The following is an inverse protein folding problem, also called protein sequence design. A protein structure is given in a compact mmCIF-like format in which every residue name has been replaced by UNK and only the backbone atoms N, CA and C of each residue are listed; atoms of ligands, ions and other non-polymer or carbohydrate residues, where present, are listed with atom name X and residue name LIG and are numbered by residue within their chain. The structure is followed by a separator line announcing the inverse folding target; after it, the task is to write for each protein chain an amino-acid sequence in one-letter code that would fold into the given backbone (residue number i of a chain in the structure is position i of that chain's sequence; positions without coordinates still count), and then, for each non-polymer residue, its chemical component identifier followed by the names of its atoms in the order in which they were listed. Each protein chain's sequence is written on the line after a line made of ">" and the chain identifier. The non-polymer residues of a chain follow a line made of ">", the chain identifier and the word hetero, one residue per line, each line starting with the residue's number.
data_IF_190176093142
#
_entry.id   IF_190176093142
#
_cell.length_a   1.000
_cell.length_b   1.000
_cell.length_c   1.000
_cell.angle_alpha   90.00
_cell.angle_beta   90.00
_cell.angle_gamma   90.00
#
_symmetry.space_group_name_H-M   'P 1'
#
loop_
_entity.id
_entity.type
_entity.pdbx_description
1 polymer ?
#
# COMPACT_ATOMS: atom_id res chain seq x y z
N UNK A 1 19.48 -9.20 16.49
CA UNK A 1 17.59 -9.46 15.66
C UNK A 1 17.51 -8.07 15.47
N UNK A 2 17.41 -8.24 14.12
CA UNK A 2 17.25 -6.73 13.28
C UNK A 2 15.07 -5.98 13.61
N UNK A 3 15.47 -5.40 14.11
CA UNK A 3 14.06 -4.42 14.06
C UNK A 3 13.39 -4.87 12.90
N UNK A 4 12.63 -5.11 12.79
CA UNK A 4 11.57 -6.06 11.46
C UNK A 4 10.94 -5.12 10.40
N UNK A 5 11.70 -5.61 9.61
CA UNK A 5 10.72 -4.93 8.05
C UNK A 5 9.02 -4.59 8.28
N UNK A 6 8.77 -5.72 8.75
CA UNK A 6 7.66 -6.37 9.29
C UNK A 6 6.65 -5.58 9.34
N UNK A 7 6.95 -4.09 10.07
CA UNK A 7 6.01 -3.46 10.31
C UNK A 7 6.64 -1.85 9.77
N UNK A 8 7.86 -1.80 9.37
CA UNK A 8 7.55 -0.55 8.33
C UNK A 8 6.50 0.19 7.58
N UNK A 9 6.32 -1.02 6.79
CA UNK A 9 4.92 -0.35 5.92
C UNK A 9 3.47 0.00 6.45
N UNK A 10 3.28 -0.50 7.35
CA UNK A 10 2.23 -0.16 8.57
C UNK A 10 2.57 1.24 9.26
N UNK A 11 4.15 1.47 9.72
CA UNK A 11 3.97 2.86 10.73
C UNK A 11 4.13 3.69 9.13
N UNK A 12 4.64 3.93 8.21
CA UNK A 12 4.95 4.13 6.75
C UNK A 12 3.01 5.22 6.78
N UNK A 13 2.34 3.62 6.27
CA UNK A 13 0.62 4.58 6.40
C UNK A 13 0.17 4.76 7.20
N UNK A 14 0.11 4.25 9.22
CA UNK A 14 -0.38 4.82 9.92
C UNK A 14 0.62 6.82 9.75
N UNK A 15 1.53 7.21 9.98
CA UNK A 15 2.09 8.14 9.89
C UNK A 15 1.72 8.83 8.72
N UNK A 16 1.14 8.93 7.59
CA UNK A 16 0.49 9.48 6.32
C UNK A 16 -1.12 9.55 6.82
N UNK A 17 -1.61 8.68 7.05
CA UNK A 17 -2.97 8.93 7.48
C UNK A 17 -3.10 9.59 8.70
N UNK A 18 -2.05 10.16 9.76
CA UNK A 18 -2.03 10.50 10.21
C UNK A 18 -1.68 11.88 10.41
N UNK A 19 -0.72 12.24 9.83
CA UNK A 19 -0.24 13.53 9.03
C UNK A 19 -0.59 14.30 8.27
N UNK A 20 -1.44 13.49 7.28
CA UNK A 20 -1.83 13.84 5.70
C UNK A 20 -0.40 13.89 4.60
N UNK A 21 0.86 13.76 5.16
CA UNK A 21 2.47 13.81 4.35
C UNK A 21 2.31 12.57 3.93
N UNK A 22 1.83 12.34 2.14
CA UNK A 22 2.60 11.71 1.80
C UNK A 22 4.27 11.46 1.07
N UNK A 23 4.85 12.44 1.89
CA UNK A 23 5.96 11.89 1.67
C UNK A 23 6.97 11.41 2.05
N UNK A 24 6.37 10.85 3.11
CA UNK A 24 7.38 9.10 3.96
C UNK A 24 6.72 7.90 3.14
N UNK A 25 5.77 7.78 2.62
CA UNK A 25 5.48 6.98 1.57
C UNK A 25 6.28 7.02 0.30
N UNK A 26 6.30 8.77 -0.66
CA UNK A 26 7.53 8.48 -1.85
C UNK A 26 8.59 7.97 -1.07
N UNK A 27 9.14 8.35 -0.28
CA UNK A 27 10.49 7.68 0.42
C UNK A 27 10.65 6.38 1.09
N UNK A 28 9.89 5.57 1.08
CA UNK A 28 9.47 4.04 1.05
C UNK A 28 9.52 4.08 -0.22
N UNK A 29 8.83 4.15 -1.06
CA UNK A 29 8.60 3.76 -2.67
C UNK A 29 10.13 3.54 -3.25
N UNK A 30 10.61 4.98 -3.15
CA UNK A 30 12.27 5.25 -3.15
C UNK A 30 13.09 3.88 -2.40
N UNK A 31 12.65 3.42 -1.10
CA UNK A 31 13.29 2.23 -0.81
C UNK A 31 13.56 0.94 -1.53
N UNK A 32 14.43 0.78 -1.66
CA UNK A 32 14.40 -0.51 -2.50
C UNK A 32 13.75 -1.89 -1.23
N UNK A 33 12.47 -2.08 -1.64
CA UNK A 33 11.82 -3.24 -1.03
C UNK A 33 12.39 -4.35 -1.73
N UNK A 34 13.50 -5.67 -0.47
CA UNK A 34 14.02 -6.27 -1.50
C UNK A 34 12.91 -7.59 -1.67
N UNK A 35 13.28 -7.91 -2.65
CA UNK A 35 12.58 -9.22 -3.47
C UNK A 35 12.80 -10.02 -2.38
N UNK A 36 11.92 -10.66 -1.56
CA UNK A 36 11.83 -11.82 -0.46
C UNK A 36 11.59 -11.18 1.09
N UNK A 37 11.35 -9.77 0.72
CA UNK A 37 11.66 -9.55 2.23
C UNK A 37 9.76 -9.70 2.78
N UNK A 38 9.24 -10.31 3.15
CA UNK A 38 7.51 -11.07 3.71
C UNK A 38 7.60 -9.66 4.87
N UNK A 39 6.43 -8.54 3.97
CA UNK A 39 5.67 -7.77 5.37
C UNK A 39 4.73 -8.32 5.85
N UNK A 40 5.07 -8.85 7.43
CA UNK A 40 3.49 -8.90 8.00
C UNK A 40 3.22 -7.49 8.27
N UNK A 41 1.77 -7.72 7.34
CA UNK A 41 0.94 -6.79 8.13
C UNK A 41 0.08 -7.22 8.94
N UNK A 42 -0.86 -6.16 9.81
CA UNK A 42 -1.60 -6.54 10.67
C UNK A 42 -2.95 -6.08 9.88
N UNK A 43 -4.05 -6.76 10.56
CA UNK A 43 -5.51 -6.00 10.16
C UNK A 43 -5.93 -4.90 10.22
N UNK A 44 -5.15 -4.32 11.43
CA UNK A 44 -5.39 -2.85 11.20
C UNK A 44 -4.57 -2.04 10.03
N UNK A 45 -3.53 -2.57 9.40
CA UNK A 45 -2.65 -1.88 8.33
C UNK A 45 -3.63 -1.85 7.06
N UNK A 46 -4.40 -2.43 6.96
CA UNK A 46 -5.75 -2.66 5.83
C UNK A 46 -6.53 -1.40 6.08
N UNK A 47 -6.95 -1.32 6.95
CA UNK A 47 -8.54 -0.55 7.81
C UNK A 47 -7.88 1.27 7.54
N UNK A 48 -6.37 1.08 7.77
CA UNK A 48 -5.41 2.32 7.69
C UNK A 48 -5.49 2.83 6.38
N UNK A 49 -5.23 2.00 5.61
CA UNK A 49 -4.91 2.21 3.96
C UNK A 49 -5.85 2.20 3.34
N UNK A 50 -7.54 1.33 3.40
CA UNK A 50 -8.33 2.07 3.04
C UNK A 50 -8.68 3.12 3.63
N UNK A 51 -8.85 4.13 4.45
CA UNK A 51 -9.00 5.52 5.24
C UNK A 51 -8.09 6.08 4.37
N UNK A 52 -6.41 5.78 3.88
CA UNK A 52 -5.92 6.70 3.29
C UNK A 52 -6.33 6.50 1.75
N UNK A 53 -6.79 5.68 1.10
CA UNK A 53 -6.71 5.49 -0.08
C UNK A 53 -8.20 6.49 0.11
N UNK A 54 -9.72 6.46 0.58
CA UNK A 54 -10.76 6.75 0.70
C UNK A 54 -10.19 8.99 0.73
N UNK A 55 -9.19 9.06 1.66
CA UNK A 55 -9.38 10.16 2.28
C UNK A 55 -8.24 11.02 0.27
N UNK A 56 -7.44 10.06 -0.51
CA UNK A 56 -6.85 10.49 -1.28
C UNK A 56 -7.58 10.94 -2.47
N UNK A 57 -8.51 9.88 -2.23
CA UNK A 57 -9.89 10.33 -3.49
C UNK A 57 -10.90 11.17 -3.37
N UNK A 58 -11.30 11.38 -1.75
CA UNK A 58 -11.62 12.50 -1.55
C UNK A 58 -11.31 13.94 -1.93
N UNK A 59 -9.73 13.91 -1.32
CA UNK A 59 -9.14 15.01 -1.86
C UNK A 59 -8.60 15.34 -3.31
N UNK A 60 -8.93 14.25 -4.10
CA UNK A 60 -9.28 14.31 -5.67
C UNK A 60 -7.21 14.74 -5.60
N UNK A 61 -6.55 14.45 -4.96
CA UNK A 61 -5.07 14.48 -4.72
C UNK A 61 -4.22 12.98 -5.47
N UNK A 62 -4.50 13.12 -7.04
CA UNK A 62 -3.67 12.32 -7.97
C UNK A 62 -2.37 11.99 -7.84
N UNK A 63 -1.31 12.61 -6.85
CA UNK A 63 -0.18 12.48 -6.64
C UNK A 63 -0.25 11.31 -5.45
N UNK A 64 -0.80 11.98 -4.57
CA UNK A 64 -1.52 10.82 -3.29
C UNK A 64 -1.71 9.73 -3.38
N UNK A 65 -2.57 9.71 -4.32
CA UNK A 65 -3.32 8.81 -4.53
C UNK A 65 -2.56 7.34 -5.50
N UNK A 66 -1.59 7.77 -6.05
CA UNK A 66 -0.52 7.36 -7.04
C UNK A 66 0.45 6.56 -6.52
N UNK A 67 0.82 7.48 -4.94
CA UNK A 67 2.03 6.86 -4.17
C UNK A 67 1.14 5.92 -3.19
N UNK A 68 0.63 5.50 -3.02
CA UNK A 68 -0.24 4.84 -1.71
C UNK A 68 -0.42 4.05 -2.66
N UNK A 69 -1.58 4.10 -3.97
CA UNK A 69 -1.40 2.47 -4.93
C UNK A 69 0.30 2.02 -5.43
N UNK A 70 1.24 2.58 -4.99
CA UNK A 70 2.46 2.23 -5.69
C UNK A 70 3.14 1.49 -4.80
N UNK A 71 2.29 2.00 -3.51
CA UNK A 71 3.27 1.16 -2.41
C UNK A 71 2.39 -0.36 -1.91
N UNK A 72 1.25 -0.23 -2.38
CA UNK A 72 0.19 -1.43 -2.26
C UNK A 72 0.92 -2.14 -3.07
N UNK A 73 1.14 -1.78 -4.24
CA UNK A 73 1.50 -2.96 -5.87
C UNK A 73 2.80 -3.48 -5.63
N UNK A 74 3.46 -2.73 -5.07
CA UNK A 74 5.65 -2.62 -4.62
C UNK A 74 5.11 -3.89 -3.38
N UNK A 75 4.47 -4.05 -2.81
CA UNK A 75 4.38 -4.33 -1.23
C UNK A 75 3.89 -5.32 -1.20
N UNK A 76 2.35 -5.93 -2.50
CA UNK A 76 1.73 -6.54 -2.85
C UNK A 76 2.07 -7.56 -3.09
N UNK A 77 3.20 -8.06 -3.43
CA UNK A 77 3.48 -9.67 -3.67
C UNK A 77 4.27 -9.73 -2.15
N UNK A 78 4.68 -8.75 -1.45
CA UNK A 78 5.05 -9.22 -0.18
C UNK A 78 4.72 -9.52 0.93
N UNK A 79 3.24 -9.11 0.93
CA UNK A 79 2.46 -8.67 1.98
C UNK A 79 2.07 -10.18 2.19
N UNK A 80 2.01 -10.23 3.92
CA UNK A 80 1.40 -11.51 4.37
C UNK A 80 0.50 -10.64 5.72
N UNK A 81 -0.81 -11.83 5.14
CA UNK A 81 -1.87 -11.03 6.19
C UNK A 81 -2.25 -12.00 6.98
N UNK A 82 -2.79 -11.72 8.22
CA UNK A 82 -3.04 -12.42 9.29
C UNK A 82 -4.52 -13.18 9.26
N UNK A 83 -4.27 -14.92 8.43
CA UNK A 83 -5.66 -15.29 7.62
C UNK A 83 -4.76 -15.66 6.67
N UNK A 84 -3.83 -16.09 6.01
CA UNK A 84 -3.21 -17.23 5.00
C UNK A 84 -2.92 -16.81 3.88
N UNK A 85 -3.77 -15.37 3.64
CA UNK A 85 -3.65 -14.80 2.30
C UNK A 85 -2.56 -14.24 2.48
N UNK A 86 -1.83 -14.00 1.37
CA UNK A 86 -0.55 -13.38 1.01
C UNK A 86 -1.23 -12.50 -0.17
N UNK A 87 -0.40 -11.26 0.16
CA UNK A 87 -0.50 -10.44 -1.09
C UNK A 87 -1.78 -9.56 -1.56
N UNK A 88 -2.06 -8.98 -2.91
CA UNK A 88 -2.91 -8.25 -3.34
C UNK A 88 -4.10 -9.10 -2.96
N UNK A 89 -3.77 -10.55 -3.34
CA UNK A 89 -4.90 -11.34 -3.51
C UNK A 89 -5.93 -11.61 -2.11
N UNK A 90 -4.73 -11.38 -1.04
CA UNK A 90 -5.20 -11.55 0.46
C UNK A 90 -6.37 -9.99 0.52
N UNK A 91 -5.93 -8.94 0.49
CA UNK A 91 -6.51 -7.53 0.18
C UNK A 91 -7.44 -7.32 -0.33
N UNK A 92 -7.27 -7.97 -1.81
CA UNK A 92 -8.63 -7.66 -2.23
C UNK A 92 -9.42 -8.89 -1.75
N UNK A 93 -9.20 -10.37 -1.27
CA UNK A 93 -10.04 -10.82 -0.30
C UNK A 93 -11.01 -10.64 0.63
N UNK A 94 -10.05 -9.89 1.16
CA UNK A 94 -10.95 -8.82 2.43
C UNK A 94 -11.88 -8.40 2.24
N UNK A 95 -12.12 -7.57 0.54
CA UNK A 95 -12.92 -6.75 0.50
C UNK A 95 -12.39 -5.38 0.82
N UNK A 96 -11.85 -4.96 0.87
CA UNK A 96 -10.85 -3.81 1.15
C UNK A 96 -11.32 -2.46 -0.47
N UNK A 97 -10.31 -3.88 -1.44
CA UNK A 97 -10.74 -3.20 -2.62
C UNK A 97 -11.74 -3.87 -3.69
N UNK A 98 -12.44 -2.99 -4.47
CA UNK A 98 -13.24 -3.77 -5.39
C UNK A 98 -12.00 -4.19 -6.19
N UNK A 99 -12.48 -5.52 -7.15
CA UNK A 99 -11.67 -5.44 -8.33
C UNK A 99 -11.55 -4.45 -9.35
N UNK A 100 -12.86 -3.94 -9.58
CA UNK A 100 -12.96 -2.96 -10.69
C UNK A 100 -11.80 -1.25 -10.30
N UNK A 101 -11.97 -1.36 -8.74
CA UNK A 101 -11.20 0.18 -8.45
C UNK A 101 -9.55 -0.25 -8.08
N UNK A 102 -8.96 -2.49 -8.07
CA UNK A 102 -7.69 -2.32 -8.51
C UNK A 102 -6.71 -2.50 -9.78
N UNK A 103 -7.98 -2.97 -10.61
CA UNK A 103 -7.77 -3.12 -12.26
C UNK A 103 -7.87 -1.68 -12.69
N UNK A 104 -8.40 -0.68 -12.49
CA UNK A 104 -8.03 0.87 -12.57
C UNK A 104 -7.19 1.52 -11.88
N UNK A 105 -6.07 0.63 -10.82
CA UNK A 105 -4.97 1.28 -10.61
C UNK A 105 -3.97 0.30 -11.43
N UNK A 106 -3.98 -0.61 -11.46
CA UNK A 106 -3.00 -1.57 -12.83
C UNK A 106 -3.10 -0.57 -14.08
N UNK A 107 -4.00 -0.35 -14.78
CA UNK A 107 -4.30 0.29 -15.78
C UNK A 107 -3.73 1.79 -15.73
N UNK A 108 -3.83 2.11 -14.68
CA UNK A 108 -3.02 3.67 -14.18
C UNK A 108 -1.68 3.42 -13.63
N UNK A 109 -1.21 2.36 -13.24
CA UNK A 109 0.25 1.89 -12.93
C UNK A 109 0.82 2.04 -14.60
N UNK A 110 0.40 1.08 -15.53
CA UNK A 110 1.21 0.61 -16.65
C UNK A 110 1.54 1.84 -17.60
N UNK A 111 0.34 2.56 -17.62
CA UNK A 111 0.46 4.11 -18.60
C UNK A 111 1.60 5.21 -17.68
N UNK A 112 1.48 4.96 -16.09
CA UNK A 112 2.66 5.68 -15.51
C UNK A 112 3.98 5.10 -15.66
N UNK A 113 4.33 4.02 -15.22
CA UNK A 113 5.68 3.58 -15.60
C UNK A 113 6.18 3.32 -16.97
N UNK A 114 5.21 3.25 -17.97
CA UNK A 114 5.61 3.77 -19.15
C UNK A 114 5.98 4.85 -19.55
N UNK A 115 5.71 5.90 -18.78
CA UNK A 115 6.43 7.57 -19.27
C UNK A 115 7.79 7.97 -18.84
#
# INVERSE_FOLDING_TARGET
>A
MAPGQDTQLERVIEQVTKSGDVHALDVFLQRDVHEGTSLKCSQQFLTKLDKLVCRCLDQKDSKSASSVLAIIAKCGENLKLPGGGQGLSGVIGQGLWDETLFNLSEDFFDVLMVS
#
